data_IF_986961775701
#
_entry.id   IF_986961775701
#
_cell.length_a   1.000
_cell.length_b   1.000
_cell.length_c   1.000
_cell.angle_alpha   90.00
_cell.angle_beta   90.00
_cell.angle_gamma   90.00
#
_symmetry.space_group_name_H-M   'P 1'
#
loop_
_entity.id
_entity.type
_entity.pdbx_description
1 polymer ?
#
# COMPACT_ATOMS: atom_id res chain seq x y z
N UNK A 1 -2.03 -17.73 18.73
CA UNK A 1 -2.22 -16.73 18.57
C UNK A 1 -3.02 -16.78 16.82
N UNK A 2 -4.37 -16.64 16.69
CA UNK A 2 -4.97 -16.74 15.54
C UNK A 2 -4.10 -16.32 14.23
N UNK A 3 -3.78 -16.61 13.32
CA UNK A 3 -3.46 -16.42 12.20
C UNK A 3 -4.52 -15.51 11.49
N UNK A 4 -4.82 -14.21 11.23
CA UNK A 4 -5.70 -13.42 10.90
C UNK A 4 -5.79 -13.19 9.70
N UNK A 5 -7.05 -13.58 9.23
CA UNK A 5 -6.47 -13.46 7.25
C UNK A 5 -7.12 -12.40 7.03
N UNK A 6 -6.23 -11.17 7.41
CA UNK A 6 -6.36 -9.64 7.08
C UNK A 6 -4.97 -9.06 6.49
N UNK A 7 -3.70 -9.53 7.38
CA UNK A 7 -2.68 -8.64 7.18
C UNK A 7 -1.94 -9.56 5.92
N UNK A 8 -1.14 -8.51 5.17
CA UNK A 8 -0.49 -8.52 3.67
C UNK A 8 0.75 -8.00 4.36
N UNK A 9 2.02 -8.89 3.67
CA UNK A 9 3.58 -8.26 3.91
C UNK A 9 3.31 -7.28 2.32
N UNK A 10 3.57 -5.67 2.22
CA UNK A 10 4.04 -5.15 0.77
C UNK A 10 5.59 -4.53 1.21
N UNK A 11 6.11 -4.93 0.30
CA UNK A 11 7.67 -4.55 0.07
C UNK A 11 7.87 -3.55 -1.13
N UNK A 12 8.27 -2.43 -0.62
CA UNK A 12 8.61 -1.52 -1.57
C UNK A 12 9.85 -1.56 -2.11
N UNK A 13 10.39 -1.62 -3.47
CA UNK A 13 11.06 -2.01 -3.73
C UNK A 13 11.99 -0.33 -4.18
N UNK A 14 11.69 0.42 -3.63
CA UNK A 14 12.45 1.78 -4.01
C UNK A 14 13.37 1.72 -3.03
N UNK A 15 13.48 0.74 -1.53
CA UNK A 15 14.27 0.75 -1.00
C UNK A 15 14.89 -0.02 -0.88
N UNK A 16 16.41 0.28 -0.28
CA UNK A 16 17.57 -0.97 -0.35
C UNK A 16 17.49 -2.16 0.51
N UNK A 17 17.91 -3.39 0.35
CA UNK A 17 18.01 -4.40 0.65
C UNK A 17 18.28 -3.93 2.43
N UNK A 18 17.60 -4.63 3.51
CA UNK A 18 18.10 -4.46 4.61
C UNK A 18 17.14 -2.99 5.59
N UNK A 19 16.43 -2.33 4.65
CA UNK A 19 15.83 -1.02 5.16
C UNK A 19 14.99 -1.33 5.71
N UNK A 20 14.75 -0.93 7.37
CA UNK A 20 13.67 -1.09 7.68
C UNK A 20 12.14 -0.33 7.31
N UNK A 21 12.10 0.08 6.12
CA UNK A 21 11.10 1.35 5.42
C UNK A 21 10.81 0.18 3.90
N UNK A 22 11.56 -1.37 3.51
CA UNK A 22 11.78 -1.63 2.39
C UNK A 22 10.24 -2.76 2.83
N UNK A 23 10.13 -3.75 4.14
CA UNK A 23 8.94 -4.43 4.61
C UNK A 23 8.28 -3.61 5.55
N UNK A 24 6.67 -3.50 4.93
CA UNK A 24 5.56 -3.62 6.40
C UNK A 24 4.41 -4.63 6.04
N UNK A 25 4.04 -4.35 6.94
CA UNK A 25 2.37 -5.52 7.61
C UNK A 25 1.31 -4.45 7.37
N UNK A 26 0.41 -4.49 6.30
CA UNK A 26 -0.79 -3.74 6.49
C UNK A 26 -1.68 -5.14 6.96
N UNK A 27 -3.23 -4.57 7.12
CA UNK A 27 -4.18 -4.95 7.34
C UNK A 27 -5.26 -4.72 6.59
N UNK A 28 -5.07 -5.67 5.55
CA UNK A 28 -6.16 -4.99 4.76
C UNK A 28 -7.74 -4.82 4.89
N UNK A 29 -8.31 -5.14 6.18
CA UNK A 29 -9.50 -4.81 6.59
C UNK A 29 -9.44 -3.37 7.35
N UNK A 30 -8.42 -2.69 7.60
CA UNK A 30 -8.23 -1.31 7.82
C UNK A 30 -7.66 -0.60 6.75
N UNK A 31 -8.22 0.85 6.33
CA UNK A 31 -7.86 1.24 5.74
C UNK A 31 -7.74 2.53 6.23
N UNK A 32 -7.42 2.65 7.32
CA UNK A 32 -6.60 4.03 8.11
C UNK A 32 -4.95 3.99 7.65
N UNK A 33 -4.16 5.16 7.76
CA UNK A 33 -3.36 5.25 7.42
C UNK A 33 -2.40 4.76 8.26
N UNK A 34 -1.46 4.19 8.41
CA UNK A 34 -0.53 3.94 8.66
C UNK A 34 0.64 4.91 9.41
N UNK A 35 1.39 5.25 10.79
CA UNK A 35 2.17 5.78 11.11
C UNK A 35 2.01 7.27 11.38
N UNK A 36 3.26 8.12 11.67
CA UNK A 36 2.83 9.21 12.75
C UNK A 36 3.55 10.41 11.86
N UNK A 37 3.88 11.50 12.75
CA UNK A 37 4.32 12.54 12.44
C UNK A 37 5.57 12.54 12.43
N UNK A 38 6.22 11.80 12.92
CA UNK A 38 7.69 11.59 13.12
C UNK A 38 8.37 10.56 12.19
N UNK A 39 7.68 10.20 11.60
CA UNK A 39 8.14 8.85 10.36
C UNK A 39 7.22 8.69 9.41
N UNK A 40 6.45 10.04 9.11
CA UNK A 40 5.67 9.79 7.60
C UNK A 40 4.73 8.79 7.55
N UNK A 41 3.08 9.35 6.97
CA UNK A 41 2.16 8.34 7.38
C UNK A 41 2.51 7.32 5.64
N UNK A 42 2.19 6.26 6.36
CA UNK A 42 2.18 5.35 4.92
C UNK A 42 1.11 4.15 4.63
N UNK A 43 0.16 4.13 3.78
CA UNK A 43 -0.81 3.16 3.79
C UNK A 43 -2.03 3.30 3.37
N UNK A 44 -2.45 3.84 3.03
CA UNK A 44 -3.95 4.01 2.54
C UNK A 44 -4.03 3.19 1.03
N UNK A 45 -3.87 1.60 1.46
CA UNK A 45 -3.81 0.52 0.71
C UNK A 45 -5.00 -0.03 0.37
N UNK A 46 -6.19 0.51 -0.62
CA UNK A 46 -7.47 0.14 -0.70
C UNK A 46 -7.53 -0.84 -1.82
N UNK A 47 -8.30 -1.92 -1.57
CA UNK A 47 -8.28 -2.73 -2.84
C UNK A 47 -9.84 -2.09 -3.17
N UNK A 48 -9.08 -1.98 -4.75
CA UNK A 48 -10.44 -1.97 -5.56
C UNK A 48 -11.24 -2.69 -5.94
N UNK A 49 -12.75 -3.18 -6.02
CA UNK A 49 -13.38 -4.23 -6.28
C UNK A 49 -14.38 -4.05 -7.84
N UNK A 50 -14.49 -3.01 -8.38
CA UNK A 50 -15.43 -2.40 -9.25
C UNK A 50 -14.36 -1.81 -10.40
N UNK A 51 -15.09 -2.47 -11.65
CA UNK A 51 -14.46 -2.03 -13.39
C UNK A 51 -14.97 -0.11 -13.31
N UNK A 52 -15.86 0.23 -12.30
CA UNK A 52 -15.71 1.88 -12.36
C UNK A 52 -14.55 2.41 -11.40
N UNK A 53 -14.46 1.71 -10.56
CA UNK A 53 -13.49 2.35 -9.26
C UNK A 53 -11.94 1.97 -9.95
N UNK A 54 -11.69 0.99 -11.11
CA UNK A 54 -10.66 1.26 -11.13
C UNK A 54 -10.16 1.62 -12.64
N UNK A 55 -10.96 2.09 -12.83
CA UNK A 55 -10.95 2.85 -14.40
C UNK A 55 -10.70 4.02 -13.74
N UNK A 56 -11.40 4.94 -12.93
CA UNK A 56 -11.27 5.91 -12.32
C UNK A 56 -9.77 6.43 -11.95
N UNK A 57 -9.45 5.19 -11.43
CA UNK A 57 -7.72 5.63 -10.38
C UNK A 57 -6.79 5.33 -12.11
N UNK A 58 -7.20 4.55 -13.28
CA UNK A 58 -6.37 4.09 -14.04
C UNK A 58 -6.22 5.91 -14.45
N UNK A 59 -7.17 6.93 -14.70
CA UNK A 59 -6.77 8.10 -15.19
C UNK A 59 -6.03 8.83 -14.51
N UNK A 60 -5.97 8.62 -13.02
CA UNK A 60 -4.90 9.38 -12.38
C UNK A 60 -3.25 8.98 -12.33
N UNK A 61 -3.28 7.56 -12.79
CA UNK A 61 -1.85 6.90 -13.48
C UNK A 61 -1.23 8.31 -13.99
N UNK A 62 -0.21 8.00 -13.71
CA UNK A 62 0.85 9.07 -14.91
C UNK A 62 1.47 8.32 -15.96
N UNK A 63 0.94 8.24 -17.44
CA UNK A 63 1.06 8.10 -18.12
C UNK A 63 2.81 7.88 -18.98
N UNK A 64 3.22 8.77 -18.09
CA UNK A 64 5.00 8.97 -18.15
C UNK A 64 5.96 8.28 -17.97
N UNK A 65 5.61 7.28 -17.04
CA UNK A 65 6.49 6.28 -16.44
C UNK A 65 6.09 5.00 -16.86
N UNK A 66 5.60 4.46 -18.41
CA UNK A 66 5.52 3.38 -19.37
C UNK A 66 6.49 4.04 -20.23
N UNK A 67 7.77 3.63 -20.17
CA UNK A 67 9.15 3.69 -20.66
C UNK A 67 9.40 2.46 -20.53
#
# INVERSE_FOLDING_TARGET
>A
MAAVGGTVLVEFKQYTPGSRWRRTMINRKDHQEAGNEAYGYYGGIRKLYTEVEISIWKQFWPMQFLK
#
